data_IF_606465971626
#
_entry.id   IF_606465971626
#
_cell.length_a   1.000
_cell.length_b   1.000
_cell.length_c   1.000
_cell.angle_alpha   90.00
_cell.angle_beta   90.00
_cell.angle_gamma   90.00
#
_symmetry.space_group_name_H-M   'P 1'
#
loop_
_entity.id
_entity.type
_entity.pdbx_description
1 polymer ?
#
# COMPACT_ATOMS: atom_id res chain seq x y z
N UNK A 1 6.48 -10.86 9.89
CA UNK A 1 7.74 -11.78 9.39
C UNK A 1 6.86 -12.89 8.61
N UNK A 2 5.29 -13.19 8.96
CA UNK A 2 4.94 -15.11 8.62
C UNK A 2 4.28 -14.54 7.20
N UNK A 3 4.23 -13.09 6.64
CA UNK A 3 3.64 -13.33 4.96
C UNK A 3 4.59 -13.74 3.77
N UNK A 4 6.09 -13.22 4.39
CA UNK A 4 7.10 -13.24 3.30
C UNK A 4 7.53 -14.77 3.73
N UNK A 5 7.44 -15.64 4.73
CA UNK A 5 7.83 -16.79 5.13
C UNK A 5 6.99 -17.71 4.20
N UNK A 6 5.77 -17.24 4.58
CA UNK A 6 4.70 -17.83 3.50
C UNK A 6 4.87 -17.75 1.50
N UNK A 7 5.14 -16.60 1.40
CA UNK A 7 5.69 -16.24 -0.35
C UNK A 7 6.54 -17.19 -0.29
N UNK A 8 8.05 -17.23 0.66
CA UNK A 8 9.05 -18.16 0.15
C UNK A 8 8.81 -19.57 0.19
N UNK A 9 7.55 -19.55 0.93
CA UNK A 9 6.94 -21.60 1.17
C UNK A 9 6.42 -21.79 -0.38
N UNK A 10 5.35 -20.96 -0.79
CA UNK A 10 4.58 -20.76 -1.86
C UNK A 10 5.68 -20.99 -3.10
N UNK A 11 6.52 -20.24 -3.28
CA UNK A 11 7.34 -19.97 -4.02
C UNK A 11 8.34 -21.50 -4.21
N UNK A 12 8.75 -22.10 -3.06
CA UNK A 12 9.63 -23.57 -3.30
C UNK A 12 8.66 -24.71 -3.45
N UNK A 13 7.88 -24.19 -2.99
CA UNK A 13 6.83 -26.10 -2.89
C UNK A 13 5.49 -25.85 -3.35
N UNK A 14 4.92 -24.58 -3.32
CA UNK A 14 3.04 -24.21 -3.78
C UNK A 14 3.00 -24.39 -5.01
N UNK A 15 3.92 -24.26 -5.62
CA UNK A 15 3.78 -24.52 -7.24
C UNK A 15 4.42 -25.29 -8.23
N UNK A 16 3.40 -25.98 -9.08
CA UNK A 16 4.28 -27.16 -10.12
C UNK A 16 3.56 -26.63 -11.82
N UNK A 17 4.45 -26.95 -12.52
CA UNK A 17 4.01 -27.26 -14.01
C UNK A 17 4.04 -28.33 -14.28
N UNK A 18 2.92 -28.63 -14.83
CA UNK A 18 2.16 -29.73 -15.73
C UNK A 18 2.50 -30.22 -16.96
N UNK A 19 2.30 -28.74 -17.60
CA UNK A 19 2.32 -28.31 -19.39
C UNK A 19 2.89 -27.20 -18.88
N UNK A 20 3.09 -26.97 -20.96
CA UNK A 20 3.64 -25.72 -21.24
C UNK A 20 2.84 -24.11 -20.95
N UNK A 21 1.60 -24.31 -21.12
CA UNK A 21 0.09 -23.77 -20.97
C UNK A 21 0.22 -23.13 -19.46
N UNK A 22 0.84 -23.02 -18.60
CA UNK A 22 0.83 -22.97 -17.23
C UNK A 22 1.89 -22.12 -16.78
N UNK A 23 2.62 -22.00 -17.50
CA UNK A 23 4.18 -20.73 -17.23
C UNK A 23 3.84 -19.81 -17.05
N UNK A 24 2.49 -19.18 -17.52
CA UNK A 24 1.98 -17.89 -17.39
C UNK A 24 1.61 -17.68 -16.35
N UNK A 25 0.53 -18.67 -15.89
CA UNK A 25 -0.13 -18.63 -13.93
C UNK A 25 0.40 -18.79 -13.25
N UNK A 26 1.94 -19.82 -13.09
CA UNK A 26 3.27 -20.03 -12.30
C UNK A 26 3.84 -18.07 -12.12
N UNK A 27 4.11 -17.30 -12.97
CA UNK A 27 4.89 -16.06 -13.24
C UNK A 27 3.56 -15.64 -12.34
N UNK A 28 2.08 -15.51 -12.62
CA UNK A 28 1.54 -14.72 -11.86
C UNK A 28 1.18 -15.04 -10.31
N UNK A 29 1.14 -16.34 -10.41
CA UNK A 29 0.82 -16.49 -8.81
C UNK A 29 2.13 -16.16 -7.60
N UNK A 30 3.71 -16.53 -8.11
CA UNK A 30 4.49 -15.40 -8.03
C UNK A 30 4.11 -14.32 -7.67
N UNK A 31 3.90 -13.46 -8.63
CA UNK A 31 3.81 -12.30 -8.19
C UNK A 31 2.82 -12.00 -6.98
N UNK A 32 1.57 -13.01 -7.06
CA UNK A 32 0.78 -12.51 -6.35
C UNK A 32 0.98 -13.04 -5.09
N UNK A 33 1.67 -14.06 -4.93
CA UNK A 33 2.41 -14.18 -3.61
C UNK A 33 3.14 -13.63 -2.92
N UNK A 34 3.93 -12.42 -3.54
CA UNK A 34 5.14 -11.17 -2.99
C UNK A 34 4.41 -10.55 -2.78
N UNK A 35 3.14 -9.91 -3.75
CA UNK A 35 2.41 -8.63 -3.67
C UNK A 35 1.35 -8.77 -2.74
N UNK A 36 1.43 -9.62 -1.98
CA UNK A 36 0.05 -10.19 -1.00
C UNK A 36 1.13 -10.04 0.13
N UNK A 37 2.79 -10.66 0.12
CA UNK A 37 3.15 -10.53 1.28
C UNK A 37 3.54 -9.02 1.62
N UNK A 38 4.36 -7.74 0.49
CA UNK A 38 3.96 -6.63 0.67
C UNK A 38 2.91 -5.98 1.26
N UNK A 39 1.49 -6.15 1.03
CA UNK A 39 0.57 -5.44 1.11
C UNK A 39 0.75 -5.67 3.05
N UNK A 40 0.67 -7.09 3.33
CA UNK A 40 0.23 -7.41 4.80
C UNK A 40 2.09 -6.70 5.62
N UNK A 41 2.90 -7.00 4.99
CA UNK A 41 3.93 -6.46 5.93
C UNK A 41 4.17 -4.87 6.16
N UNK A 42 3.21 -4.45 4.82
CA UNK A 42 3.26 -2.37 5.42
C UNK A 42 1.85 -2.41 6.28
N UNK A 43 0.98 -3.13 6.10
CA UNK A 43 -0.48 -3.25 7.30
C UNK A 43 0.30 -3.80 8.42
N UNK A 44 0.78 -4.36 8.29
CA UNK A 44 1.86 -4.57 9.79
C UNK A 44 2.26 -3.65 10.30
N UNK A 45 3.47 -2.91 9.77
CA UNK A 45 4.30 -1.56 10.00
C UNK A 45 3.05 -0.74 10.35
N UNK A 46 2.04 -0.51 9.65
CA UNK A 46 1.27 0.70 9.81
C UNK A 46 0.67 0.31 11.22
N UNK A 47 -0.19 -0.61 11.34
CA UNK A 47 -0.64 -1.32 12.69
C UNK A 47 0.00 -0.90 14.15
N UNK A 48 1.03 -1.74 13.92
CA UNK A 48 2.01 -1.59 15.20
C UNK A 48 2.61 0.04 15.38
N UNK A 49 2.48 1.02 13.87
CA UNK A 49 2.80 2.33 14.75
C UNK A 49 1.95 3.06 14.95
N UNK A 50 0.65 2.16 15.22
CA UNK A 50 -0.24 2.90 15.91
C UNK A 50 -1.71 3.27 14.85
N UNK A 51 -1.43 2.79 13.27
CA UNK A 51 -2.24 3.64 12.45
C UNK A 51 -3.63 3.60 12.57
N UNK A 52 -4.02 4.30 12.46
CA UNK A 52 -5.82 4.78 12.53
C UNK A 52 -6.80 4.00 10.86
N UNK A 53 -8.15 3.90 11.35
CA UNK A 53 -8.84 3.47 10.12
C UNK A 53 -8.49 4.47 9.16
N UNK A 54 -9.04 4.15 7.50
CA UNK A 54 -9.06 5.22 6.80
C UNK A 54 -9.50 4.19 5.29
N UNK A 55 -10.52 4.54 4.42
CA UNK A 55 -10.89 4.31 3.28
C UNK A 55 -11.52 2.32 3.41
N UNK A 56 -10.67 1.76 2.57
CA UNK A 56 -11.19 0.52 2.73
C UNK A 56 -10.22 -0.27 3.81
N UNK A 57 -9.72 0.15 5.05
CA UNK A 57 -9.17 0.02 6.20
C UNK A 57 -9.66 0.26 7.38
N UNK A 58 -10.15 -1.21 8.43
CA UNK A 58 -10.64 -0.26 9.40
C UNK A 58 -9.75 -1.20 10.49
N UNK A 59 -9.37 -0.63 11.57
CA UNK A 59 -8.45 -1.21 12.24
C UNK A 59 -9.51 -1.69 14.24
N UNK A 60 -9.64 -3.28 13.68
CA UNK A 60 -10.30 -3.00 15.43
C UNK A 60 -9.09 -2.96 16.79
N UNK A 61 -10.10 -2.31 17.30
CA UNK A 61 -9.32 -1.75 18.37
C UNK A 61 -9.98 -1.95 19.73
N UNK A 62 -10.07 -2.53 21.03
CA UNK A 62 -11.03 -2.72 22.29
C UNK A 62 -10.84 -1.24 23.06
N UNK A 63 -9.80 -0.54 22.68
CA UNK A 63 -9.74 0.87 23.29
C UNK A 63 -9.67 1.60 22.25
N UNK A 64 -9.85 1.31 20.54
CA UNK A 64 -10.97 1.89 19.51
C UNK A 64 -11.77 2.98 20.17
N UNK A 65 -11.52 4.22 19.89
CA UNK A 65 -12.43 5.75 19.69
C UNK A 65 -13.72 5.86 19.15
N UNK A 66 -13.92 4.64 18.12
CA UNK A 66 -15.23 4.58 17.30
C UNK A 66 -15.42 3.44 17.41
N UNK A 67 -17.03 3.74 17.50
CA UNK A 67 -17.95 2.28 17.51
C UNK A 67 -19.07 2.60 16.18
N UNK A 68 -19.03 1.29 15.47
CA UNK A 68 -20.18 1.60 14.15
C UNK A 68 -21.46 1.51 14.65
N UNK A 69 -22.01 1.95 14.01
CA UNK A 69 -23.60 2.48 13.91
C UNK A 69 -24.19 1.31 13.20
N UNK A 70 -25.23 0.46 13.36
CA UNK A 70 -26.10 -0.34 12.41
C UNK A 70 -27.48 -0.11 12.78
N UNK A 71 -28.36 -0.73 11.70
CA UNK A 71 -29.72 -0.58 11.84
C UNK A 71 -30.17 -1.43 13.31
N UNK A 72 -29.39 -1.64 13.79
CA UNK A 72 -29.82 -2.65 15.37
C UNK A 72 -29.02 -1.81 16.54
N UNK A 73 -28.59 -0.28 15.97
CA UNK A 73 -27.58 0.18 17.28
C UNK A 73 -26.57 0.41 17.50
N UNK A 74 -25.64 0.63 18.12
CA UNK A 74 -24.28 0.52 18.17
C UNK A 74 -23.42 -0.28 18.59
N UNK A 75 -22.75 -1.31 17.66
CA UNK A 75 -22.08 -2.19 17.98
C UNK A 75 -20.44 -2.39 18.36
N UNK A 76 -20.51 -2.22 19.57
CA UNK A 76 -19.01 -2.59 20.20
C UNK A 76 -17.98 -3.27 20.13
N UNK A 77 -18.82 -4.55 19.57
CA UNK A 77 -18.05 -5.85 19.19
C UNK A 77 -16.96 -5.53 18.01
N UNK A 78 -17.39 -4.13 17.00
CA UNK A 78 -16.85 -3.87 15.91
C UNK A 78 -15.99 -2.25 15.84
N UNK A 79 -15.82 -2.29 17.21
CA UNK A 79 -15.15 -0.83 17.92
C UNK A 79 -13.32 -0.69 16.97
N UNK A 80 -13.15 0.55 16.54
CA UNK A 80 -12.12 0.40 15.94
C UNK A 80 -11.60 2.48 16.02
N UNK A 81 -10.19 1.85 16.02
CA UNK A 81 -9.21 2.78 15.86
C UNK A 81 -9.61 4.27 14.82
N UNK A 82 -10.24 5.15 15.39
CA UNK A 82 -10.69 6.41 13.92
C UNK A 82 -9.64 6.89 13.12
N UNK A 83 -9.83 7.76 12.09
CA UNK A 83 -9.12 7.87 11.38
C UNK A 83 -7.76 8.94 11.96
N UNK A 84 -6.08 9.08 11.61
CA UNK A 84 -5.66 9.89 12.88
C UNK A 84 -5.22 11.28 11.79
N UNK A 85 -5.18 12.14 12.31
CA UNK A 85 -4.74 13.08 11.37
C UNK A 85 -3.38 13.21 10.85
N UNK A 86 -2.31 12.62 11.31
CA UNK A 86 -0.96 11.88 11.11
C UNK A 86 -1.01 11.54 10.04
N UNK A 87 -1.70 10.05 9.91
CA UNK A 87 -1.81 9.33 9.03
C UNK A 87 -1.91 10.10 7.59
N UNK A 88 -2.43 11.24 7.15
CA UNK A 88 -2.74 12.04 6.38
C UNK A 88 -1.41 12.28 5.52
N UNK A 89 -0.39 13.00 6.45
CA UNK A 89 0.57 13.28 5.69
C UNK A 89 1.69 12.77 5.00
N UNK A 90 1.52 11.46 5.48
CA UNK A 90 2.46 10.80 4.56
C UNK A 90 2.04 9.40 4.12
N UNK A 91 2.53 8.79 3.28
CA UNK A 91 2.13 7.74 2.17
C UNK A 91 3.51 6.60 2.48
N UNK A 92 2.95 5.18 2.55
CA UNK A 92 3.50 4.22 3.36
C UNK A 92 4.60 3.74 1.50
N UNK A 93 5.65 3.83 1.56
CA UNK A 93 6.05 2.99 0.46
C UNK A 93 6.95 1.60 0.59
N UNK A 94 6.53 0.84 0.27
CA UNK A 94 7.37 -0.48 0.43
C UNK A 94 8.12 -0.95 -0.60
N UNK A 95 9.43 -1.48 -0.26
CA UNK A 95 10.61 -1.43 -1.30
C UNK A 95 10.93 -3.06 -1.33
N UNK A 96 10.99 -3.91 -2.27
CA UNK A 96 11.64 -5.24 -2.13
C UNK A 96 13.01 -5.47 -2.90
N UNK A 97 14.38 -5.79 -1.77
CA UNK A 97 15.33 -6.19 -2.37
C UNK A 97 15.97 -6.87 -1.36
N UNK A 98 17.22 -7.66 -2.09
CA UNK A 98 17.69 -9.16 -1.07
C UNK A 98 17.09 -9.76 -0.54
N UNK A 99 15.43 -10.02 -1.01
CA UNK A 99 14.42 -10.95 0.09
C UNK A 99 14.04 -10.40 1.23
N UNK A 100 14.43 -9.14 1.43
CA UNK A 100 13.98 -8.35 2.53
C UNK A 100 12.63 -7.14 2.15
N UNK A 101 12.20 -6.96 2.63
CA UNK A 101 10.95 -5.51 2.17
C UNK A 101 11.15 -4.23 3.74
N UNK A 102 11.88 -3.25 2.91
CA UNK A 102 11.54 -1.66 3.29
C UNK A 102 10.65 -1.45 3.36
N UNK A 103 9.86 -0.82 4.38
CA UNK A 103 9.43 0.06 4.71
C UNK A 103 9.70 1.40 5.29
N UNK A 104 8.73 2.56 4.27
CA UNK A 104 9.39 3.89 4.14
C UNK A 104 8.50 4.65 4.39
N UNK A 105 8.38 5.57 5.35
CA UNK A 105 7.07 7.17 5.01
C UNK A 105 7.30 8.12 3.95
N UNK A 106 6.99 8.80 3.41
CA UNK A 106 6.91 9.98 2.33
C UNK A 106 5.62 11.13 2.14
N UNK A 107 6.22 12.38 2.65
CA UNK A 107 5.16 13.11 2.12
C UNK A 107 3.97 12.51 1.07
N UNK A 108 2.59 12.91 1.64
CA UNK A 108 1.78 13.02 0.29
C UNK A 108 2.26 14.16 -0.56
N UNK A 109 1.91 14.03 -1.60
CA UNK A 109 2.00 15.29 -2.56
C UNK A 109 1.07 16.30 -2.37
N UNK A 110 1.43 17.99 -2.01
CA UNK A 110 0.56 18.38 -1.99
C UNK A 110 -0.71 18.88 -3.16
N UNK A 111 -1.83 19.04 -3.08
CA UNK A 111 -2.83 19.58 -4.24
C UNK A 111 -1.70 20.61 -5.01
N UNK A 112 -2.01 20.59 -6.14
CA UNK A 112 -1.09 21.81 -6.59
C UNK A 112 -2.42 23.13 -6.44
N UNK A 113 -1.99 24.17 -6.42
CA UNK A 113 -3.20 25.47 -6.38
C UNK A 113 -3.56 25.26 -8.06
N UNK A 114 -4.88 25.08 -7.90
CA UNK A 114 -4.68 25.03 -9.55
C UNK A 114 -5.58 25.87 -10.20
N UNK A 115 -5.98 27.10 -9.25
CA UNK A 115 -6.03 28.48 -9.72
C UNK A 115 -5.09 28.80 -10.54
N UNK A 116 -5.20 29.09 -11.52
CA UNK A 116 -4.18 29.96 -12.45
C UNK A 116 -2.81 28.51 -13.22
N UNK A 117 -2.96 27.63 -12.99
CA UNK A 117 -3.11 26.37 -13.87
C UNK A 117 -3.85 26.01 -14.98
N UNK A 118 -3.00 26.58 -16.32
CA UNK A 118 -3.57 26.27 -17.57
C UNK A 118 -3.09 25.11 -17.95
N UNK A 119 -4.13 24.22 -18.10
CA UNK A 119 -3.56 22.58 -19.09
C UNK A 119 -2.69 23.01 -19.98
N UNK A 120 -2.81 24.07 -21.22
CA UNK A 120 -1.43 24.06 -22.08
C UNK A 120 -0.31 24.78 -21.61
N UNK A 121 -0.42 25.50 -20.48
CA UNK A 121 1.06 26.16 -20.45
C UNK A 121 1.99 24.94 -19.47
N UNK A 122 1.83 24.01 -18.95
CA UNK A 122 2.24 23.17 -17.88
C UNK A 122 3.03 21.48 -19.03
N UNK A 123 2.52 21.53 -20.22
CA UNK A 123 3.30 20.47 -21.05
C UNK A 123 4.21 20.74 -21.71
N UNK A 124 5.06 22.26 -22.04
CA UNK A 124 6.18 21.84 -22.86
C UNK A 124 7.19 21.20 -22.32
N UNK A 125 7.58 21.32 -21.03
CA UNK A 125 8.25 20.33 -20.91
C UNK A 125 8.57 18.98 -21.26
N UNK A 126 6.94 18.28 -20.90
CA UNK A 126 7.10 17.11 -21.51
C UNK A 126 7.05 17.02 -22.94
N UNK A 127 6.39 17.83 -23.81
CA UNK A 127 6.40 17.97 -25.19
C UNK A 127 7.93 17.78 -25.65
N UNK A 128 9.03 18.95 -25.10
CA UNK A 128 10.37 18.85 -25.42
C UNK A 128 11.11 17.77 -24.55
N UNK A 129 10.19 16.43 -23.50
CA UNK A 129 11.30 16.01 -23.12
C UNK A 129 12.70 16.65 -22.19
N UNK A 130 12.01 18.05 -21.78
CA UNK A 130 12.96 18.27 -20.63
C UNK A 130 12.77 17.69 -19.10
N UNK A 131 11.48 17.27 -19.01
CA UNK A 131 11.28 16.29 -17.79
C UNK A 131 11.94 15.27 -17.36
N UNK A 132 12.39 14.73 -18.65
CA UNK A 132 13.28 13.25 -18.52
C UNK A 132 14.80 13.76 -18.52
N UNK A 133 15.38 14.85 -18.89
CA UNK A 133 16.91 15.44 -18.53
C UNK A 133 17.21 14.85 -17.17
N UNK A 134 18.31 14.48 -17.02
CA UNK A 134 19.26 14.13 -15.33
C UNK A 134 18.97 16.00 -14.59
N UNK A 135 18.23 16.44 -13.80
CA UNK A 135 18.68 17.79 -12.81
C UNK A 135 19.87 17.96 -12.24
N UNK A 136 20.64 18.60 -12.89
CA UNK A 136 21.99 19.04 -11.84
C UNK A 136 21.88 18.91 -10.69
N UNK A 137 22.10 18.44 -10.00
CA UNK A 137 22.08 19.38 -8.30
C UNK A 137 22.81 20.29 -7.89
#
# INVERSE_FOLDING_TARGET
RDALLLSEFVQRHGLAIKHVGEVAELFMWRHMALTSAAVLTQLTHYIDAGGGSRGARIILDRDGNSIPQTRNGFCDAWRFRSERTEDKKDKLLIHYCNGIFHVRETPVREFPIIRGIWFEKNWPGFLNGTIYQPQDE
#
